data_IF_454283731407
#
_entry.id   IF_454283731407
#
_cell.length_a   1.000
_cell.length_b   1.000
_cell.length_c   1.000
_cell.angle_alpha   90.00
_cell.angle_beta   90.00
_cell.angle_gamma   90.00
#
_symmetry.space_group_name_H-M   'P 1'
#
loop_
_entity.id
_entity.type
_entity.pdbx_description
1 polymer ?
#
# COMPACT_ATOMS: atom_id res chain seq x y z
N UNK A 1 32.77 33.05 8.56
CA UNK A 1 31.81 32.07 8.22
C UNK A 1 31.15 32.82 7.39
N UNK A 2 31.21 32.99 6.00
CA UNK A 2 29.90 33.70 5.29
C UNK A 2 28.44 33.42 5.39
N UNK A 3 27.50 33.96 6.50
CA UNK A 3 25.87 33.36 6.04
C UNK A 3 25.57 34.07 4.62
N UNK A 4 25.35 33.07 3.79
CA UNK A 4 24.58 33.21 2.90
C UNK A 4 23.15 33.66 3.21
N UNK A 5 22.17 34.65 3.01
CA UNK A 5 21.11 35.13 3.51
C UNK A 5 19.78 34.55 2.39
N UNK A 6 18.98 33.31 2.61
CA UNK A 6 18.20 33.36 1.57
C UNK A 6 17.36 34.40 0.61
N UNK A 7 17.23 34.77 -0.24
CA UNK A 7 16.45 35.94 -0.81
C UNK A 7 15.14 35.85 -0.49
N UNK A 8 14.02 36.88 -0.52
CA UNK A 8 12.89 37.06 -0.28
C UNK A 8 12.24 36.06 -1.17
N UNK A 9 12.41 36.25 -2.38
CA UNK A 9 11.76 35.20 -3.39
C UNK A 9 12.24 33.94 -2.90
N UNK A 10 12.75 33.16 -3.05
CA UNK A 10 13.50 32.05 -2.51
C UNK A 10 12.38 31.64 -1.01
N UNK A 11 12.49 32.39 -0.14
CA UNK A 11 11.91 32.18 1.13
C UNK A 11 9.98 31.84 0.72
N UNK A 12 9.47 32.87 -0.25
CA UNK A 12 7.84 32.87 -0.38
C UNK A 12 7.87 31.20 -1.71
N UNK A 13 8.78 31.28 -2.37
CA UNK A 13 8.68 29.85 -3.24
C UNK A 13 8.75 28.47 -2.33
N UNK A 14 10.11 28.76 -1.44
CA UNK A 14 9.57 27.64 -0.25
C UNK A 14 8.11 27.15 0.43
N UNK A 15 7.48 28.78 0.88
CA UNK A 15 6.72 28.70 1.34
C UNK A 15 5.06 27.87 0.61
N UNK A 16 4.94 28.27 -0.90
CA UNK A 16 4.25 27.70 -1.55
C UNK A 16 4.13 26.39 -1.57
N UNK A 17 5.41 25.56 -1.61
CA UNK A 17 5.53 24.45 -1.82
C UNK A 17 5.76 23.35 -0.78
N UNK A 18 5.66 24.36 0.46
CA UNK A 18 5.27 23.63 1.72
C UNK A 18 3.59 23.48 1.69
N UNK A 19 2.84 24.66 1.60
CA UNK A 19 1.62 24.08 1.07
C UNK A 19 0.83 23.90 0.27
N UNK A 20 1.46 23.61 -0.81
CA UNK A 20 1.42 22.21 -2.04
C UNK A 20 1.62 21.20 -1.47
N UNK A 21 2.36 20.22 -0.70
CA UNK A 21 2.74 19.39 -0.31
C UNK A 21 1.96 19.24 1.17
N UNK A 22 1.70 20.17 2.16
CA UNK A 22 0.74 19.99 2.60
C UNK A 22 -0.87 19.63 2.29
N UNK A 23 -1.27 20.41 1.51
CA UNK A 23 -2.86 20.05 0.36
C UNK A 23 -2.47 18.55 0.14
N UNK A 24 -1.72 18.32 -0.35
CA UNK A 24 -1.81 16.52 -1.23
C UNK A 24 -1.52 15.76 0.07
N UNK A 25 -0.65 16.14 1.48
CA UNK A 25 -1.29 15.20 3.01
C UNK A 25 -2.28 15.32 3.27
N UNK A 26 -2.98 15.70 2.75
CA UNK A 26 -4.62 16.07 3.20
C UNK A 26 -5.39 15.20 2.56
N UNK A 27 -5.45 14.65 1.15
CA UNK A 27 -6.04 14.24 0.24
C UNK A 27 -5.50 12.56 0.18
N UNK A 28 -4.97 12.15 1.50
CA UNK A 28 -4.49 10.88 1.34
C UNK A 28 -5.44 10.48 2.35
N UNK A 29 -6.00 8.79 1.93
CA UNK A 29 -7.37 8.14 2.21
C UNK A 29 -7.02 7.81 3.70
N UNK A 30 -8.01 8.26 4.59
CA UNK A 30 -7.70 8.19 6.38
C UNK A 30 -8.07 6.74 6.32
N UNK A 31 -9.04 6.04 5.71
CA UNK A 31 -9.66 4.66 5.82
C UNK A 31 -9.34 3.57 4.69
N UNK A 32 -9.06 2.84 5.14
CA UNK A 32 -9.12 1.53 3.88
C UNK A 32 -7.84 0.15 4.23
N UNK A 33 -7.10 -0.28 3.41
CA UNK A 33 -6.36 -1.74 3.29
C UNK A 33 -5.45 -1.61 2.30
N UNK A 34 -4.44 -1.96 2.89
CA UNK A 34 -2.93 -2.16 2.17
C UNK A 34 -2.90 -3.64 1.79
N UNK A 35 -2.76 -4.33 0.61
CA UNK A 35 -1.84 -5.77 0.77
C UNK A 35 -0.53 -5.64 0.28
N UNK A 36 0.01 -5.79 1.10
CA UNK A 36 1.93 -6.01 0.97
C UNK A 36 2.47 -7.64 0.51
N UNK A 37 2.93 -7.34 -0.47
CA UNK A 37 3.62 -8.21 -1.20
C UNK A 37 5.32 -7.88 -1.77
N UNK A 38 6.16 -9.32 -2.20
CA UNK A 38 7.35 -8.94 -2.95
C UNK A 38 7.61 -10.35 -3.89
N UNK A 39 8.06 -9.76 -4.72
CA UNK A 39 8.70 -10.86 -5.72
C UNK A 39 9.89 -11.83 -5.20
N UNK A 40 9.62 -12.41 -3.95
CA UNK A 40 10.03 -13.45 -3.29
C UNK A 40 9.20 -14.80 -3.32
N UNK A 41 7.59 -13.68 -3.44
CA UNK A 41 6.85 -15.17 -3.87
C UNK A 41 6.93 -15.48 -5.10
N UNK A 42 6.77 -16.75 -5.36
CA UNK A 42 6.71 -17.30 -6.58
C UNK A 42 5.69 -16.51 -7.51
N UNK A 43 5.58 -16.46 -9.15
CA UNK A 43 4.24 -15.70 -9.95
C UNK A 43 2.97 -16.30 -9.71
N UNK A 44 3.31 -17.52 -9.64
CA UNK A 44 1.68 -18.18 -9.41
C UNK A 44 0.93 -17.99 -8.39
N UNK A 45 1.47 -17.61 -7.64
CA UNK A 45 0.98 -17.65 -5.73
C UNK A 45 1.11 -15.66 -5.57
N UNK A 46 1.80 -14.96 -6.11
CA UNK A 46 1.51 -13.21 -6.88
C UNK A 46 0.84 -13.08 -7.62
N UNK A 47 0.40 -14.06 -8.30
CA UNK A 47 -1.16 -13.49 -9.08
C UNK A 47 -2.82 -13.83 -8.73
N UNK A 48 -2.40 -15.37 -7.77
CA UNK A 48 -3.54 -15.64 -7.08
C UNK A 48 -4.08 -14.64 -6.06
N UNK A 49 -2.89 -14.08 -5.35
CA UNK A 49 -2.82 -13.13 -4.02
C UNK A 49 -3.23 -11.61 -4.90
N UNK A 50 -2.83 -11.31 -5.76
CA UNK A 50 -3.12 -10.06 -6.10
C UNK A 50 -4.75 -9.83 -7.18
N UNK A 51 -5.21 -11.24 -7.30
CA UNK A 51 -6.55 -11.75 -7.75
C UNK A 51 -7.68 -11.82 -6.83
N UNK A 52 -7.08 -11.92 -5.46
CA UNK A 52 -7.67 -11.70 -3.91
C UNK A 52 -7.79 -10.53 -4.19
N UNK A 53 -7.01 -9.45 -3.80
CA UNK A 53 -7.19 -9.02 -3.34
C UNK A 53 -7.69 -7.68 -4.24
N UNK A 54 -7.69 -7.67 -5.32
CA UNK A 54 -9.05 -7.05 -6.13
C UNK A 54 -10.33 -7.50 -6.26
N UNK A 55 -10.74 -8.66 -5.77
CA UNK A 55 -11.92 -8.92 -4.88
C UNK A 55 -12.68 -7.61 -3.99
N UNK A 56 -11.45 -7.74 -2.78
CA UNK A 56 -11.98 -7.02 -2.21
C UNK A 56 -11.67 -5.58 -2.19
N UNK A 57 -11.03 -5.02 -3.47
CA UNK A 57 -11.04 -3.06 -3.51
C UNK A 57 -9.77 -3.20 -3.07
N UNK A 58 -8.39 -3.95 -2.58
CA UNK A 58 -7.33 -4.34 -1.97
C UNK A 58 -6.30 -3.33 -2.51
N UNK A 59 -5.90 -2.23 -2.70
CA UNK A 59 -4.56 -2.21 -3.46
C UNK A 59 -3.29 -3.05 -2.77
N UNK A 60 -2.65 -3.55 -3.63
CA UNK A 60 -1.46 -4.14 -3.70
C UNK A 60 0.15 -3.26 -3.55
N UNK A 61 0.64 -3.74 -2.39
CA UNK A 61 2.04 -2.82 -2.51
C UNK A 61 3.23 -3.66 -2.31
N UNK A 62 3.99 -3.49 -3.29
CA UNK A 62 4.93 -4.65 -3.96
C UNK A 62 6.63 -3.89 -3.28
N UNK A 63 7.09 -4.73 -2.81
CA UNK A 63 8.35 -4.57 -2.22
C UNK A 63 9.51 -4.66 -3.15
N UNK A 64 9.89 -3.45 -3.79
CA UNK A 64 11.26 -3.23 -3.98
C UNK A 64 11.44 -3.77 -5.40
N UNK A 65 12.43 -4.15 -5.50
CA UNK A 65 13.34 -4.45 -7.30
C UNK A 65 13.62 -6.20 -6.98
N UNK A 66 12.70 -7.03 -8.00
CA UNK A 66 13.48 -8.37 -8.28
C UNK A 66 14.70 -8.45 -8.59
N UNK A 67 15.66 -8.93 -7.59
CA UNK A 67 17.31 -9.43 -7.61
C UNK A 67 17.90 -7.72 -7.79
N UNK A 68 17.97 -6.75 -7.18
CA UNK A 68 17.99 -5.58 -7.15
C UNK A 68 18.23 -5.09 -8.96
N UNK A 69 17.28 -5.98 -9.90
CA UNK A 69 17.36 -5.41 -11.29
C UNK A 69 16.04 -4.49 -12.00
N UNK A 70 16.35 -3.44 -12.31
CA UNK A 70 15.31 -2.42 -12.76
C UNK A 70 14.29 -3.00 -13.75
N UNK A 71 15.18 -3.76 -14.57
CA UNK A 71 14.31 -3.88 -16.13
C UNK A 71 13.77 -5.39 -15.81
N UNK A 72 13.84 -6.07 -14.50
CA UNK A 72 13.68 -7.55 -14.33
C UNK A 72 12.47 -7.15 -13.91
N UNK A 73 12.16 -6.29 -12.76
CA UNK A 73 11.43 -5.67 -12.00
C UNK A 73 10.35 -5.64 -12.87
N UNK A 74 10.37 -4.15 -14.04
CA UNK A 74 9.01 -3.89 -14.71
C UNK A 74 9.04 -5.03 -15.56
N UNK A 75 9.46 -6.03 -15.79
CA UNK A 75 9.04 -7.00 -16.77
C UNK A 75 8.20 -7.73 -16.21
N UNK A 76 7.90 -8.14 -15.01
CA UNK A 76 7.90 -8.75 -13.61
C UNK A 76 6.53 -7.89 -14.16
N UNK A 77 6.50 -7.01 -13.30
CA UNK A 77 4.85 -5.82 -13.22
C UNK A 77 4.29 -5.16 -14.67
N UNK A 78 5.06 -5.76 -15.55
CA UNK A 78 4.51 -5.52 -16.91
C UNK A 78 3.69 -6.66 -17.22
N UNK A 79 4.34 -8.04 -17.04
CA UNK A 79 3.74 -9.21 -16.92
C UNK A 79 2.48 -9.17 -16.08
N UNK A 80 2.19 -8.91 -14.93
CA UNK A 80 1.21 -9.04 -13.76
C UNK A 80 0.48 -7.70 -14.83
N UNK A 81 1.01 -6.80 -14.95
CA UNK A 81 -0.35 -5.74 -15.84
C UNK A 81 -0.89 -5.96 -16.88
N UNK A 82 -0.01 -6.57 -18.13
CA UNK A 82 -0.47 -6.99 -19.20
C UNK A 82 -1.68 -8.26 -18.90
N UNK A 83 -1.03 -8.80 -18.03
CA UNK A 83 -2.09 -10.03 -17.52
C UNK A 83 -3.35 -9.59 -17.09
N UNK A 84 -3.46 -8.46 -16.80
CA UNK A 84 -4.92 -7.54 -16.05
C UNK A 84 -5.01 -7.92 -14.38
N UNK A 85 -3.90 -8.67 -14.40
CA UNK A 85 -3.85 -8.75 -12.71
C UNK A 85 -2.52 -7.52 -11.64
N UNK A 86 -2.48 -6.70 -12.37
CA UNK A 86 -1.77 -5.84 -11.47
C UNK A 86 -2.13 -4.40 -11.12
N UNK A 87 -3.59 -4.34 -12.60
CA UNK A 87 -4.60 -2.98 -11.99
C UNK A 87 -4.28 -3.05 -10.16
N UNK A 88 -3.82 -1.54 -9.66
CA UNK A 88 -4.27 -1.61 -8.71
C UNK A 88 -2.85 -1.93 -7.56
N UNK A 89 -1.73 -2.47 -8.21
CA UNK A 89 -0.41 -2.72 -7.80
C UNK A 89 0.32 -1.57 -7.64
N UNK A 90 0.89 -0.83 -6.71
CA UNK A 90 1.57 0.28 -6.13
C UNK A 90 3.17 -0.30 -6.04
N UNK A 91 4.04 0.68 -6.13
CA UNK A 91 5.40 0.25 -5.91
C UNK A 91 6.00 1.39 -5.05
N UNK A 92 5.88 1.41 -3.31
CA UNK A 92 5.63 2.24 -2.70
C UNK A 92 6.28 1.44 -1.20
N UNK A 93 7.91 1.75 -1.37
CA UNK A 93 8.87 1.48 -0.70
C UNK A 93 8.34 2.65 1.18
N UNK A 94 7.72 3.27 0.88
CA UNK A 94 7.51 4.43 2.43
C UNK A 94 6.40 3.85 3.00
N UNK A 95 5.35 2.98 2.32
CA UNK A 95 4.14 2.49 3.25
C UNK A 95 5.17 1.06 4.12
N UNK A 96 5.98 0.62 3.23
CA UNK A 96 6.37 -0.77 4.29
C UNK A 96 7.07 -0.14 5.76
N UNK A 97 7.18 1.03 5.65
CA UNK A 97 8.55 1.43 6.64
C UNK A 97 7.34 2.19 7.97
N UNK A 98 6.31 3.04 7.21
CA UNK A 98 5.05 3.78 7.66
C UNK A 98 4.72 2.45 8.76
N UNK A 99 4.26 1.49 7.55
CA UNK A 99 3.27 0.56 8.89
C UNK A 99 3.89 -0.82 9.22
N UNK A 100 5.42 -0.68 9.45
CA UNK A 100 6.07 -1.64 10.16
C UNK A 100 6.45 -3.27 9.82
N UNK A 101 5.86 -3.10 7.93
CA UNK A 101 5.95 -4.46 7.74
C UNK A 101 7.20 -4.93 6.97
N UNK A 102 7.40 -5.95 8.46
CA UNK A 102 8.93 -7.03 7.85
C UNK A 102 8.94 -7.56 7.24
N UNK A 103 7.58 -8.53 7.59
CA UNK A 103 7.20 -10.06 6.40
C UNK A 103 6.23 -9.48 5.90
N UNK A 104 6.13 -10.32 4.76
CA UNK A 104 5.12 -10.38 3.49
C UNK A 104 4.96 -12.28 3.42
N UNK A 105 3.52 -12.19 2.87
CA UNK A 105 2.64 -11.14 2.74
C UNK A 105 1.79 -10.90 3.99
N UNK A 106 1.35 -9.61 3.97
CA UNK A 106 0.94 -9.09 5.11
C UNK A 106 -0.36 -8.09 4.25
N UNK A 107 -1.45 -7.75 5.03
CA UNK A 107 -3.10 -7.62 5.12
C UNK A 107 -2.06 -5.95 5.97
N UNK A 108 -2.93 -4.71 6.05
CA UNK A 108 -3.00 -3.56 6.56
C UNK A 108 -4.33 -3.55 6.65
N UNK A 109 -4.95 -2.88 7.81
CA UNK A 109 -6.26 -2.44 7.39
C UNK A 109 -6.28 -1.24 8.51
N UNK A 110 -6.84 0.22 7.86
CA UNK A 110 -5.88 1.39 8.48
C UNK A 110 -7.66 2.29 8.30
N UNK A 111 -7.87 2.86 9.78
CA UNK A 111 -8.53 3.78 9.92
C UNK A 111 -8.23 5.35 10.06
N UNK A 112 -9.21 6.37 10.35
CA UNK A 112 -8.75 7.42 11.15
C UNK A 112 -7.83 7.72 12.46
N UNK A 113 -7.87 6.74 13.31
CA UNK A 113 -7.15 7.21 14.58
C UNK A 113 -6.01 5.97 14.29
N UNK A 114 -6.53 4.24 13.91
CA UNK A 114 -5.78 3.75 14.20
C UNK A 114 -4.98 2.49 13.14
N UNK A 115 -4.20 1.53 12.77
CA UNK A 115 -4.44 0.39 11.87
C UNK A 115 -4.18 -0.78 12.57
N UNK A 116 -4.93 -2.12 11.86
CA UNK A 116 -4.42 -3.08 11.92
C UNK A 116 -3.61 -4.08 11.14
N UNK A 117 -2.74 -4.76 11.57
CA UNK A 117 -1.32 -5.45 10.75
C UNK A 117 -1.96 -7.15 10.84
N UNK A 118 -2.57 -7.64 10.08
CA UNK A 118 -2.31 -8.86 10.02
C UNK A 118 -1.07 -9.77 8.80
N UNK A 119 -0.12 -10.38 9.93
CA UNK A 119 0.74 -11.24 8.86
C UNK A 119 0.92 -12.72 8.63
N UNK A 120 1.30 -12.81 7.70
CA UNK A 120 1.36 -14.59 7.28
C UNK A 120 0.21 -14.44 5.95
N UNK A 121 0.44 -15.92 5.38
CA UNK A 121 -0.21 -16.18 4.13
C UNK A 121 -1.11 -16.83 4.70
N UNK A 122 -2.00 -15.92 4.72
CA UNK A 122 -3.85 -16.40 4.97
C UNK A 122 -4.60 -15.53 3.74
N UNK A 123 -5.94 -15.93 3.99
CA UNK A 123 -6.76 -15.70 2.67
C UNK A 123 -7.25 -14.18 3.23
N UNK A 124 -7.15 -13.32 2.34
CA UNK A 124 -8.03 -11.70 2.61
C UNK A 124 -9.10 -11.87 3.04
N UNK A 125 -10.23 -12.65 2.85
CA UNK A 125 -11.58 -12.96 3.60
C UNK A 125 -11.33 -13.71 5.14
N UNK A 126 -10.32 -14.25 5.24
CA UNK A 126 -10.06 -14.31 6.90
C UNK A 126 -9.27 -13.61 7.67
N UNK A 127 -8.08 -12.67 6.93
CA UNK A 127 -7.43 -11.54 7.38
C UNK A 127 -8.58 -10.60 8.19
N UNK A 128 -9.75 -10.32 7.00
CA UNK A 128 -10.45 -9.26 7.24
C UNK A 128 -11.40 -9.60 8.59
N UNK A 129 -12.03 -10.65 8.31
CA UNK A 129 -12.64 -11.27 9.72
C UNK A 129 -12.09 -11.16 10.78
N UNK A 130 -10.45 -11.17 11.36
CA UNK A 130 -9.82 -11.44 12.34
C UNK A 130 -9.72 -10.09 12.95
N UNK A 131 -10.16 -9.05 11.54
CA UNK A 131 -9.77 -7.78 11.64
C UNK A 131 -11.28 -7.03 12.33
N UNK A 132 -12.50 -7.78 11.92
CA UNK A 132 -13.88 -7.47 12.01
C UNK A 132 -13.84 -8.28 13.82
N UNK A 133 -13.32 -9.26 14.10
CA UNK A 133 -13.08 -10.07 15.34
C UNK A 133 -12.42 -9.31 16.86
N UNK A 134 -11.02 -9.08 16.01
CA UNK A 134 -10.30 -8.41 17.04
C UNK A 134 -9.48 -7.48 17.07
N UNK A 135 -9.38 -6.53 15.88
CA UNK A 135 -8.95 -5.18 15.37
C UNK A 135 -9.60 -4.18 15.90
N UNK A 136 -8.71 -2.89 15.74
CA UNK A 136 -9.48 -1.42 15.91
C UNK A 136 -10.16 -0.81 14.79
N UNK A 137 -9.74 -1.25 13.55
CA UNK A 137 -10.88 -0.66 12.08
C UNK A 137 -11.62 -1.56 12.25
N UNK A 138 -12.49 -2.23 12.78
CA UNK A 138 -13.15 -3.07 12.46
C UNK A 138 -14.35 -2.98 11.82
N UNK A 139 -15.04 -1.42 11.74
CA UNK A 139 -15.85 -1.06 10.83
C UNK A 139 -15.51 -1.34 9.03
N UNK A 140 -13.89 -0.59 9.16
CA UNK A 140 -13.69 -0.46 7.45
C UNK A 140 -13.44 -1.86 7.22
N UNK A 141 -12.70 -2.97 7.88
CA UNK A 141 -12.95 -4.48 8.09
C UNK A 141 -14.24 -5.26 6.79
N UNK A 142 -14.83 -4.61 7.88
CA UNK A 142 -16.55 -5.14 7.66
C UNK A 142 -17.01 -4.91 6.51
N UNK A 143 -16.85 -3.55 5.60
CA UNK A 143 -17.24 -2.91 4.58
C UNK A 143 -15.93 -3.26 3.30
N UNK A 144 -15.22 -3.95 3.57
CA UNK A 144 -14.15 -4.78 2.68
C UNK A 144 -14.69 -6.13 2.76
N UNK A 145 -15.13 -6.71 3.32
CA UNK A 145 -15.52 -7.84 3.08
C UNK A 145 -17.06 -8.09 2.60
N UNK A 146 -18.00 -7.13 2.91
CA UNK A 146 -19.00 -7.08 2.17
C UNK A 146 -18.79 -7.06 0.58
N UNK A 147 -18.14 -5.77 0.11
CA UNK A 147 -17.48 -5.43 -1.16
C UNK A 147 -16.90 -6.58 -1.75
N UNK A 148 -16.19 -7.45 -1.10
CA UNK A 148 -15.42 -8.68 -1.65
C UNK A 148 -16.42 -10.19 -1.91
N UNK A 149 -17.61 -9.93 -0.87
CA UNK A 149 -18.45 -11.41 -1.09
C UNK A 149 -19.81 -10.61 -2.08
N UNK A 150 -19.73 -9.28 -2.83
CA UNK A 150 -20.90 -8.64 -3.51
C UNK A 150 -20.13 -8.71 -4.70
N UNK A 151 -19.34 -9.80 -5.04
CA UNK A 151 -18.72 -9.82 -6.67
C UNK A 151 -18.56 -11.46 -6.97
#
# INVERSE_FOLDING_TARGET
MRQNPLSADDARFIGELKQRQRENLQDKPTHGALYFVSFAIPQAGLKRMLTEARRYDIPATLRGMVNNDMKTTATAVMALVQDGSASGVAIDPTRFREYGITSVPSLVVYCEASHDVIRGNIHLKQALEKVVEKGECRDEAQQLLNKGEAR
#
